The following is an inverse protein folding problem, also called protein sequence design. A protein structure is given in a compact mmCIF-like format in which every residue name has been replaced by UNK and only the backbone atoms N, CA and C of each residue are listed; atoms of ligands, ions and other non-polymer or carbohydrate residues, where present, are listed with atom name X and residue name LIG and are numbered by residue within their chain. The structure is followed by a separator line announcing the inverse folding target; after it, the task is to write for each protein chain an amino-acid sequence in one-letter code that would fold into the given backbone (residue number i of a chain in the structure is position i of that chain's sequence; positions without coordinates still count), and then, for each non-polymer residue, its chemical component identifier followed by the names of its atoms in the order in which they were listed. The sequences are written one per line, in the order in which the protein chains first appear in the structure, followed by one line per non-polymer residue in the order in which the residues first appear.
data_IF_130180764919
#
_entry.id   IF_130180764919
#
_cell.length_a   1.000
_cell.length_b   1.000
_cell.length_c   1.000
_cell.angle_alpha   90.00
_cell.angle_beta   90.00
_cell.angle_gamma   90.00
#
_symmetry.space_group_name_H-M   'P 1'
#
loop_
_entity.id
_entity.type
_entity.pdbx_description
1 polymer ?
#
# COMPACT_ATOMS: atom_id res chain seq x y z
N UNK A 1 12.05 -25.35 12.15
CA UNK A 1 11.23 -24.22 12.03
C UNK A 1 10.13 -24.06 10.81
N UNK A 2 8.84 -24.19 10.84
CA UNK A 2 8.09 -24.30 10.09
C UNK A 2 8.16 -23.20 8.90
N UNK A 3 8.57 -23.12 7.32
CA UNK A 3 8.89 -22.51 6.38
C UNK A 3 7.50 -21.85 6.08
N UNK A 4 6.99 -20.61 6.36
CA UNK A 4 5.92 -19.78 6.06
C UNK A 4 6.25 -20.03 3.95
N UNK A 5 5.29 -20.47 3.73
CA UNK A 5 5.36 -20.63 1.95
C UNK A 5 4.28 -19.98 1.67
N UNK A 6 4.08 -19.40 0.69
CA UNK A 6 3.07 -18.76 -0.61
C UNK A 6 2.11 -19.75 -0.51
N UNK A 7 0.81 -20.25 0.26
CA UNK A 7 -0.45 -21.24 -0.23
C UNK A 7 -1.21 -20.75 -1.75
N UNK A 8 -1.28 -19.48 -2.02
CA UNK A 8 -2.13 -19.42 -3.48
C UNK A 8 -2.08 -17.99 -3.60
N UNK A 9 -2.41 -17.55 -4.66
CA UNK A 9 -3.01 -16.22 -5.12
C UNK A 9 -4.42 -16.04 -5.34
N UNK A 10 -5.04 -15.29 -4.84
CA UNK A 10 -6.42 -15.15 -5.54
C UNK A 10 -6.91 -13.72 -5.99
N UNK A 11 -8.56 -13.71 -6.01
CA UNK A 11 -8.96 -12.39 -6.37
C UNK A 11 -8.46 -12.02 -7.48
N UNK A 12 -9.09 -12.72 -8.31
CA UNK A 12 -8.99 -12.87 -10.10
C UNK A 12 -10.28 -11.84 -10.87
N UNK A 13 -11.18 -11.16 -9.76
CA UNK A 13 -11.83 -10.10 -10.01
C UNK A 13 -11.87 -9.51 -11.06
N UNK A 14 -10.51 -9.08 -11.11
CA UNK A 14 -9.84 -7.56 -11.77
C UNK A 14 -8.73 -8.22 -13.18
N UNK A 15 -9.06 -9.75 -13.15
CA UNK A 15 -7.31 -9.94 -14.41
C UNK A 15 -7.93 -9.72 -15.25
N UNK A 16 -6.93 -9.04 -16.19
CA UNK A 16 -7.33 -8.75 -17.53
C UNK A 16 -5.94 -8.85 -18.86
N UNK A 17 -6.75 -8.75 -19.91
CA UNK A 17 -5.43 -8.57 -20.89
C UNK A 17 -4.56 -7.36 -20.96
N UNK A 18 -3.34 -7.27 -19.55
CA UNK A 18 -2.64 -6.18 -19.47
C UNK A 18 -0.94 -6.31 -19.83
N UNK A 19 -0.27 -5.76 -19.37
CA UNK A 19 1.27 -6.17 -19.41
C UNK A 19 1.75 -6.10 -18.05
N UNK A 20 3.00 -6.99 -18.03
CA UNK A 20 3.72 -7.29 -16.36
C UNK A 20 4.18 -5.84 -16.12
N UNK A 21 4.37 -4.53 -16.85
CA UNK A 21 4.52 -2.93 -16.50
C UNK A 21 3.14 -2.64 -15.42
N UNK A 22 2.48 -2.81 -15.82
CA UNK A 22 1.14 -2.72 -15.70
C UNK A 22 0.65 -3.17 -13.69
N UNK A 23 0.76 -4.94 -13.80
CA UNK A 23 0.50 -5.64 -13.26
C UNK A 23 1.31 -5.02 -11.64
N UNK A 24 2.68 -5.26 -12.35
CA UNK A 24 3.98 -4.15 -10.83
C UNK A 24 3.72 -3.05 -10.63
N UNK A 25 2.90 -2.45 -11.31
CA UNK A 25 2.85 -0.80 -10.74
C UNK A 25 0.99 -1.13 -9.98
N UNK A 26 0.32 -1.95 -10.11
CA UNK A 26 -0.95 -2.40 -9.36
C UNK A 26 -0.46 -2.64 -7.99
N UNK A 27 0.37 -3.89 -7.71
CA UNK A 27 1.05 -4.47 -6.81
C UNK A 27 1.91 -3.59 -6.00
N UNK A 28 2.74 -2.37 -6.34
CA UNK A 28 3.40 -1.51 -5.35
C UNK A 28 2.27 -0.66 -4.79
N UNK A 29 1.16 -0.14 -5.44
CA UNK A 29 0.30 0.80 -5.40
C UNK A 29 -0.34 0.55 -4.13
N UNK A 30 -1.18 -0.72 -4.14
CA UNK A 30 -2.00 -1.34 -3.26
C UNK A 30 -1.20 -1.88 -2.19
N UNK A 31 0.06 -2.21 -1.94
CA UNK A 31 0.76 -2.86 -1.41
C UNK A 31 1.85 -2.00 -0.50
N UNK A 32 2.60 -0.87 -1.20
CA UNK A 32 3.86 -0.41 -0.23
C UNK A 32 3.56 1.12 -0.77
N UNK A 33 2.54 1.67 -0.18
CA UNK A 33 1.45 3.47 -0.41
C UNK A 33 0.36 3.07 0.54
N UNK A 34 0.80 3.75 1.77
CA UNK A 34 -0.19 3.50 2.91
C UNK A 34 -1.12 4.50 3.14
N UNK A 35 -2.43 4.11 1.56
CA UNK A 35 -3.16 5.35 0.92
C UNK A 35 -4.07 5.60 2.21
N UNK A 36 -4.52 4.76 3.04
CA UNK A 36 -5.49 4.84 4.43
C UNK A 36 -5.27 6.18 4.79
N UNK A 37 -4.17 6.27 5.31
CA UNK A 37 -3.81 7.52 5.73
C UNK A 37 -3.54 9.06 5.20
N UNK A 38 -4.18 10.23 5.65
CA UNK A 38 -3.81 11.03 5.06
C UNK A 38 -2.07 11.32 4.59
N UNK A 39 -2.26 12.24 3.73
CA UNK A 39 -1.24 12.72 2.97
C UNK A 39 -0.12 13.10 3.85
N UNK A 40 -0.55 13.75 4.66
CA UNK A 40 0.60 13.88 5.89
C UNK A 40 0.99 12.92 6.57
N UNK A 41 0.74 11.94 7.20
CA UNK A 41 0.72 10.81 7.58
C UNK A 41 1.16 9.73 6.61
N UNK A 42 1.38 9.87 5.79
CA UNK A 42 1.22 8.59 4.84
C UNK A 42 2.28 8.14 4.15
N UNK A 43 2.72 6.86 4.57
CA UNK A 43 3.79 6.19 4.74
C UNK A 43 4.23 5.46 3.25
N UNK A 44 5.16 5.43 2.68
CA UNK A 44 5.91 4.92 1.91
C UNK A 44 6.78 3.48 2.30
N UNK A 45 6.81 2.53 1.79
CA UNK A 45 7.43 1.23 2.52
C UNK A 45 8.36 1.42 1.59
N UNK A 46 9.22 1.94 1.14
CA UNK A 46 10.66 2.06 0.59
C UNK A 46 11.43 0.67 0.47
N UNK A 47 11.83 0.00 1.59
CA UNK A 47 12.06 -1.36 1.67
C UNK A 47 11.46 -2.10 1.32
N UNK A 48 9.94 -2.30 1.36
CA UNK A 48 9.36 -2.87 0.70
C UNK A 48 9.23 -3.33 -1.15
N UNK A 49 9.09 -2.02 -1.63
CA UNK A 49 9.13 -1.36 -2.78
C UNK A 49 10.60 -2.22 -3.37
N UNK A 50 11.85 -2.21 -2.61
CA UNK A 50 13.07 -2.44 -3.09
C UNK A 50 12.88 -3.82 -2.85
N UNK A 51 13.00 -4.53 -2.37
CA UNK A 51 12.58 -6.15 -2.03
C UNK A 51 12.01 -6.74 -2.82
N UNK A 52 10.77 -6.07 -3.13
CA UNK A 52 9.65 -6.77 -3.74
C UNK A 52 10.21 -6.59 -5.60
N UNK A 53 10.80 -5.69 -5.78
CA UNK A 53 11.40 -5.28 -7.55
C UNK A 53 12.55 -6.37 -7.32
N UNK A 54 13.47 -6.18 -6.71
CA UNK A 54 14.80 -7.15 -6.62
C UNK A 54 14.08 -8.63 -6.60
N UNK A 55 13.27 -8.77 -5.73
CA UNK A 55 12.62 -10.24 -5.68
C UNK A 55 11.83 -10.92 -7.16
N UNK A 56 11.54 -9.83 -7.97
CA UNK A 56 10.79 -9.93 -9.06
C UNK A 56 11.76 -10.14 -10.12
N UNK A 57 12.86 -9.31 -9.78
CA UNK A 57 14.39 -9.46 -11.15
C UNK A 57 15.06 -10.70 -11.14
N UNK A 58 15.20 -11.31 -9.85
CA UNK A 58 15.88 -12.86 -10.07
C UNK A 58 14.57 -13.81 -10.31
N UNK A 59 13.32 -13.95 -10.89
CA UNK A 59 12.40 -14.56 -11.92
C UNK A 59 12.67 -14.07 -13.11
N UNK A 60 12.17 -12.74 -13.29
CA UNK A 60 12.14 -11.63 -14.53
C UNK A 60 12.62 -10.08 -14.66
N UNK A 61 14.18 -10.44 -15.00
CA UNK A 61 14.67 -8.65 -15.16
C UNK A 61 13.54 -7.90 -15.61
N UNK A 62 13.77 -6.76 -15.25
CA UNK A 62 13.20 -6.02 -16.37
C UNK A 62 13.90 -4.86 -16.92
N UNK A 63 13.47 -4.69 -18.54
CA UNK A 63 14.28 -3.56 -19.15
C UNK A 63 14.22 -2.32 -18.67
N UNK A 64 14.93 -1.17 -18.84
CA UNK A 64 14.70 0.54 -18.45
C UNK A 64 13.39 0.42 -19.29
N UNK A 65 12.90 0.34 -20.30
CA UNK A 65 11.86 0.46 -20.66
C UNK A 65 10.74 0.52 -19.66
N UNK A 66 10.55 -0.52 -19.58
CA UNK A 66 9.65 -1.23 -18.37
C UNK A 66 9.69 -0.89 -17.15
N UNK A 67 10.36 -0.76 -16.34
CA UNK A 67 10.84 0.22 -15.40
C UNK A 67 10.08 1.99 -15.54
N UNK A 68 10.55 1.68 -17.02
CA UNK A 68 9.81 3.57 -16.95
C UNK A 68 7.96 3.46 -17.52
N UNK A 69 7.60 2.05 -17.96
CA UNK A 69 6.23 2.03 -17.85
C UNK A 69 5.83 1.86 -16.83
N UNK A 70 6.34 1.13 -15.58
CA UNK A 70 5.75 0.64 -14.07
C UNK A 70 5.84 2.28 -13.74
N UNK A 71 6.82 3.18 -13.77
CA UNK A 71 6.61 4.58 -12.97
C UNK A 71 5.63 5.64 -13.47
N UNK A 72 5.07 5.26 -15.34
CA UNK A 72 4.45 5.91 -15.97
C UNK A 72 2.70 5.52 -15.44
N UNK A 73 2.51 3.89 -15.02
CA UNK A 73 1.77 3.51 -14.66
C UNK A 73 1.03 3.60 -12.96
N UNK A 74 1.59 3.78 -12.49
CA UNK A 74 1.62 4.15 -11.08
C UNK A 74 0.42 5.20 -11.01
N UNK A 75 0.37 6.59 -11.07
CA UNK A 75 0.01 7.59 -10.91
C UNK A 75 -1.52 6.92 -10.98
N UNK A 76 -2.08 6.08 -12.83
CA UNK A 76 -3.11 5.44 -13.46
C UNK A 76 -3.52 4.37 -13.29
N UNK A 77 -2.78 3.67 -12.09
CA UNK A 77 -3.61 1.87 -11.90
C UNK A 77 -4.70 2.21 -10.71
N UNK A 78 -4.98 3.76 -10.11
CA UNK A 78 -6.34 3.55 -9.39
C UNK A 78 -7.66 4.30 -10.09
N UNK A 79 -7.44 4.66 -11.23
CA UNK A 79 -8.59 5.05 -11.98
C UNK A 79 -9.68 4.58 -12.13
N UNK A 80 -9.97 3.18 -12.63
CA UNK A 80 -10.70 2.41 -12.71
C UNK A 80 -11.32 1.91 -11.29
N UNK A 81 -10.95 1.74 -10.16
CA UNK A 81 -11.63 1.58 -8.90
C UNK A 81 -12.20 2.92 -8.17
N UNK A 82 -11.28 4.29 -8.44
CA UNK A 82 -12.01 5.69 -8.47
C UNK A 82 -13.03 5.75 -8.98
N UNK A 83 -13.37 5.68 -9.95
CA UNK A 83 -14.40 5.83 -11.36
C UNK A 83 -15.60 4.51 -10.70
N UNK A 84 -15.14 3.74 -10.29
CA UNK A 84 -15.99 2.47 -9.73
C UNK A 84 -17.08 3.05 -8.62
N UNK A 85 -15.74 3.70 -7.91
CA UNK A 85 -16.20 4.06 -6.45
C UNK A 85 -17.59 5.34 -6.31
N UNK A 86 -17.18 6.26 -7.28
CA UNK A 86 -18.00 7.53 -7.89
C UNK A 86 -19.24 6.77 -8.35
N UNK A 87 -19.43 5.71 -9.26
CA UNK A 87 -20.29 5.23 -10.11
C UNK A 87 -21.49 4.55 -8.59
N UNK A 88 -20.64 3.98 -8.07
CA UNK A 88 -20.73 3.34 -6.83
C UNK A 88 -21.88 4.52 -6.28
N UNK A 89 -21.50 5.28 -5.43
CA UNK A 89 -21.59 6.01 -4.07
C UNK A 89 -22.80 6.98 -4.85
N UNK A 90 -22.78 7.65 -5.41
CA UNK A 90 -23.42 8.50 -6.77
C UNK A 90 -24.68 7.90 -7.58
N UNK A 91 -24.56 7.28 -8.20
CA UNK A 91 -25.50 6.27 -8.46
C UNK A 91 -26.42 5.17 -7.95
N UNK A 92 -25.48 4.38 -7.32
CA UNK A 92 -26.58 2.94 -6.86
C UNK A 92 -26.60 3.70 -5.26
N UNK A 93 -26.06 4.33 -4.18
CA UNK A 93 -26.09 4.67 -3.30
C UNK A 93 -26.96 6.03 -2.92
N UNK A 94 -26.81 6.16 -3.80
CA UNK A 94 -27.60 8.29 -3.94
C UNK A 94 -26.23 9.01 -2.93
N UNK A 95 -25.28 8.43 -2.72
CA UNK A 95 -24.72 8.77 -1.72
C UNK A 95 -23.50 10.14 -2.23
N UNK A 96 -24.00 11.04 -2.21
CA UNK A 96 -23.26 12.24 -3.33
C UNK A 96 -21.98 13.03 -2.63
N UNK A 97 -21.69 13.06 -0.98
CA UNK A 97 -20.98 13.30 -0.25
C UNK A 97 -19.77 11.65 -0.52
N UNK A 98 -20.00 10.79 -0.61
CA UNK A 98 -18.91 9.73 -0.64
C UNK A 98 -18.44 9.60 -2.29
N UNK A 99 -19.56 10.07 -3.12
CA UNK A 99 -19.09 10.11 -4.63
C UNK A 99 -18.12 11.23 -4.72
N UNK A 100 -18.43 12.13 -4.09
CA UNK A 100 -17.29 13.45 -4.25
C UNK A 100 -15.94 13.29 -3.43
N UNK A 101 -16.15 12.21 -2.29
CA UNK A 101 -14.65 11.97 -2.03
C UNK A 101 -13.88 11.28 -2.75
N UNK A 102 -14.47 9.83 -3.56
CA UNK A 102 -14.05 9.19 -4.65
C UNK A 102 -13.76 9.88 -5.80
N UNK A 103 -14.46 10.99 -5.87
CA UNK A 103 -13.73 12.01 -7.32
C UNK A 103 -12.87 12.60 -6.89
N UNK A 104 -12.46 13.57 -5.84
CA UNK A 104 -11.84 14.45 -5.14
C UNK A 104 -10.42 13.71 -5.14
N UNK A 105 -10.68 12.97 -3.83
CA UNK A 105 -9.53 12.38 -3.08
C UNK A 105 -9.12 10.84 -3.77
N UNK A 106 -9.69 10.00 -4.63
CA UNK A 106 -9.30 9.12 -4.43
C UNK A 106 -8.77 8.84 -6.49
N UNK A 107 -9.42 9.66 -6.71
CA UNK A 107 -9.10 10.05 -8.36
C UNK A 107 -8.27 10.95 -8.69
N UNK A 108 -8.39 12.16 -8.26
CA UNK A 108 -7.93 13.68 -8.60
C UNK A 108 -6.86 13.34 -7.04
N UNK A 109 -6.67 13.20 -5.86
CA UNK A 109 -6.12 13.34 -5.21
C UNK A 109 -4.88 12.44 -4.97
N UNK A 110 -5.32 10.93 -5.72
CA UNK A 110 -4.17 9.59 -5.77
C UNK A 110 -3.11 10.61 -7.08
N UNK A 111 -3.72 10.73 -8.16
CA UNK A 111 -3.05 11.59 -9.18
C UNK A 111 -1.83 12.18 -9.15
N UNK A 112 -2.34 13.25 -8.26
CA UNK A 112 -1.76 14.69 -8.31
C UNK A 112 -0.64 14.26 -6.69
N UNK A 113 -0.67 13.27 -5.68
CA UNK A 113 0.23 12.66 -4.99
C UNK A 113 1.36 12.72 -6.07
N UNK A 114 1.67 12.08 -7.09
CA UNK A 114 2.30 11.61 -7.49
C UNK A 114 3.09 12.82 -8.55
N UNK A 115 2.65 14.17 -7.96
CA UNK A 115 3.76 15.68 -8.35
C UNK A 115 3.81 15.59 -7.21
N UNK A 116 4.21 15.47 -6.05
CA UNK A 116 4.49 15.87 -4.72
C UNK A 116 6.03 14.96 -4.94
N UNK A 117 7.08 15.41 -3.82
CA UNK A 117 8.46 15.12 -3.70
C UNK A 117 8.06 14.07 -3.32
N UNK A 118 7.27 13.49 -2.55
CA UNK A 118 7.62 12.13 -2.10
C UNK A 118 6.82 11.02 -3.19
N UNK A 119 6.18 11.52 -3.97
CA UNK A 119 5.53 11.13 -5.18
C UNK A 119 6.52 10.90 -6.48
N UNK A 120 7.13 11.53 -6.35
CA UNK A 120 8.28 11.63 -7.35
C UNK A 120 9.45 10.93 -6.97
N UNK A 121 9.60 10.93 -5.67
CA UNK A 121 11.02 10.02 -5.55
C UNK A 121 10.25 8.73 -5.23
N UNK A 122 9.31 8.02 -5.49
CA UNK A 122 8.77 6.47 -5.73
C UNK A 122 8.69 6.53 -7.24
N UNK A 123 8.18 7.43 -7.99
CA UNK A 123 8.64 7.13 -9.53
C UNK A 123 10.10 7.46 -10.48
N UNK A 124 11.18 8.00 -9.44
CA UNK A 124 12.19 7.56 -9.72
C UNK A 124 12.99 6.70 -9.22
N UNK A 125 12.09 6.10 -8.17
CA UNK A 125 13.60 4.97 -7.82
C UNK A 125 12.62 3.73 -8.32
N UNK A 126 11.61 3.46 -9.26
CA UNK A 126 11.24 2.78 -9.92
C UNK A 126 11.86 2.67 -11.23
N UNK A 127 11.94 3.92 -11.51
CA UNK A 127 12.42 3.75 -13.01
C UNK A 127 14.20 3.52 -12.83
N UNK A 128 14.55 3.99 -12.00
CA UNK A 128 16.18 3.75 -11.78
C UNK A 128 16.77 2.00 -11.75
N UNK A 129 15.50 1.95 -10.44
CA UNK A 129 15.59 0.32 -9.99
C UNK A 129 16.45 0.06 -8.71
N UNK A 130 15.87 -0.06 -7.81
CA UNK A 130 16.65 0.05 -6.22
C UNK A 130 17.92 -0.62 -7.14
N UNK A 131 19.87 0.00 -5.87
CA UNK A 131 20.46 -0.64 -6.00
C UNK A 131 20.49 -2.00 -5.97
N UNK A 132 21.51 -3.08 -6.45
CA UNK A 132 21.83 -4.65 -5.99
C UNK A 132 22.46 -4.43 -5.16
N UNK A 133 21.85 -3.89 -3.60
CA UNK A 133 22.77 -4.08 -2.15
C UNK A 133 22.57 -5.92 -1.78
N UNK A 134 23.84 -6.07 -2.61
CA UNK A 134 23.70 -7.72 -1.96
C UNK A 134 23.91 -7.73 -0.53
N UNK A 135 23.50 -8.00 0.64
CA UNK A 135 22.83 -8.46 1.88
C UNK A 135 21.92 -8.61 2.69
N UNK A 136 21.15 -9.60 2.33
CA UNK A 136 20.12 -9.64 3.13
C UNK A 136 20.63 -10.85 3.96
N UNK A 137 21.60 -10.29 4.91
CA UNK A 137 21.51 -10.60 6.17
C UNK A 137 20.81 -11.02 6.92
N UNK A 138 19.51 -12.06 6.78
CA UNK A 138 18.75 -12.35 8.07
C UNK A 138 19.43 -12.93 9.25
N UNK A 139 19.30 -11.55 10.35
CA UNK A 139 19.52 -12.14 11.28
C UNK A 139 18.99 -11.39 12.11
N UNK A 140 17.95 -11.04 12.29
CA UNK A 140 16.79 -10.38 13.42
C UNK A 140 16.81 -11.41 14.11
N UNK A 141 17.65 -12.21 15.51
CA UNK A 141 17.31 -13.33 16.50
C UNK A 141 16.63 -12.25 17.12
N UNK A 142 15.98 -13.04 17.78
CA UNK A 142 15.61 -12.63 19.30
C UNK A 142 16.50 -12.42 20.27
N UNK A 143 17.02 -11.95 20.85
CA UNK A 143 17.57 -11.89 22.21
C UNK A 143 16.60 -11.18 23.18
N UNK A 144 16.35 -11.62 24.15
CA UNK A 144 15.55 -11.36 25.04
C UNK A 144 16.25 -10.50 25.99
N UNK A 145 15.70 -9.66 26.79
CA UNK A 145 16.12 -8.75 27.97
C UNK A 145 14.92 -8.64 28.98
N UNK A 146 14.76 -9.41 29.59
CA UNK A 146 13.91 -9.28 30.58
C UNK A 146 14.55 -8.19 31.63
N UNK A 147 13.09 -6.84 31.45
CA UNK A 147 13.54 -5.99 32.28
C UNK A 147 12.01 -5.90 33.06
N UNK A 148 12.05 -6.02 34.47
CA UNK A 148 11.06 -6.12 35.57
C UNK A 148 10.92 -4.94 35.75
N UNK A 149 9.72 -3.82 35.85
CA UNK A 149 9.91 -3.23 36.61
C UNK A 149 8.16 -3.00 36.71
N UNK A 150 7.79 -3.40 38.06
CA UNK A 150 6.11 -3.41 38.56
C UNK A 150 5.86 -2.12 38.75
N UNK A 151 4.15 -1.77 38.45
CA UNK A 151 3.19 -0.67 38.69
C UNK A 151 2.15 -1.46 38.79
N UNK A 152 1.75 -1.50 39.94
CA UNK A 152 0.62 -1.87 39.96
C UNK A 152 -1.27 -1.34 39.21
N UNK A 153 -1.87 -2.25 39.15
CA UNK A 153 -3.01 -2.01 38.19
C UNK A 153 -3.98 -1.59 39.27
N UNK A 154 -4.73 -0.82 39.39
CA UNK A 154 -5.72 -0.45 40.55
C UNK A 154 -7.63 -1.04 39.40
N UNK A 155 -8.63 -1.69 40.02
CA UNK A 155 -9.17 -2.23 38.98
C UNK A 155 -10.29 -0.80 39.17
N UNK A 156 -10.82 -0.42 37.94
CA UNK A 156 -12.00 0.39 37.80
C UNK A 156 -12.86 -0.40 37.99
N UNK A 157 -14.14 0.41 38.91
CA UNK A 157 -15.39 -0.44 39.42
C UNK A 157 -16.21 0.35 37.77
N UNK A 158 -17.37 -0.62 37.79
CA UNK A 158 -18.40 -0.04 37.20
C UNK A 158 -19.50 0.43 37.66
N UNK A 159 -19.90 1.89 37.24
CA UNK A 159 -20.96 2.56 37.69
C UNK A 159 -22.29 2.18 37.07
N UNK A 160 -22.88 1.66 38.10
CA UNK A 160 -24.30 1.31 38.01
C UNK A 160 -25.60 2.50 37.29
N UNK A 161 -26.34 2.18 36.23
CA UNK A 161 -27.19 3.03 35.74
C UNK A 161 -28.39 3.35 36.85
N UNK A 162 -28.50 4.88 36.81
CA UNK A 162 -29.72 5.38 37.55
C UNK A 162 -31.02 5.79 36.58
N UNK A 163 -31.75 4.74 37.18
CA UNK A 163 -33.17 4.76 36.49
C UNK A 163 -34.21 6.00 37.50
N UNK A 164 -34.34 7.14 37.09
CA UNK A 164 -35.66 7.95 36.73
C UNK A 164 -35.72 8.93 36.06
N UNK A 165 -36.76 7.92 35.44
CA UNK A 165 -38.01 9.46 34.19
C UNK A 165 -37.16 10.01 33.22
#
# INVERSE_FOLDING_TARGET
MVQDTVACVLDFGMAERTCAPFDLAVALERSMIDWLHPEAQRTVYDAHITAFLQGYAQVRPLSAQERACVAAFLPLVHVEFALSEVAYFGGLLHDTASAEVAYTDYLLGHAQWFSTPQGQAVLHWVQKGAPLTTSFTGQGMHTGAKQSSGTLHTPHTPDTPDKTL
#
